data_IF_633713764912
#
_entry.id   IF_633713764912
#
_cell.length_a   1.000
_cell.length_b   1.000
_cell.length_c   1.000
_cell.angle_alpha   90.00
_cell.angle_beta   90.00
_cell.angle_gamma   90.00
#
_symmetry.space_group_name_H-M   'P 1'
#
loop_
_entity.id
_entity.type
_entity.pdbx_description
1 polymer ?
#
# COMPACT_ATOMS: atom_id res chain seq x y z
N UNK A 1 -5.99 -10.59 18.99
CA UNK A 1 -6.53 -11.30 17.99
C UNK A 1 -6.93 -10.68 16.49
N UNK A 2 -5.75 -9.95 15.92
CA UNK A 2 -6.18 -9.50 14.97
C UNK A 2 -5.35 -10.07 13.70
N UNK A 3 -4.05 -10.62 14.12
CA UNK A 3 -2.81 -11.19 13.08
C UNK A 3 -3.63 -11.97 11.51
N UNK A 4 -4.12 -12.70 11.87
CA UNK A 4 -4.12 -13.63 10.54
C UNK A 4 -5.14 -12.19 9.48
N UNK A 5 -5.98 -11.46 9.60
CA UNK A 5 -6.26 -10.31 8.97
C UNK A 5 -5.24 -9.47 8.32
N UNK A 6 -4.54 -9.08 9.29
CA UNK A 6 -3.02 -8.15 8.95
C UNK A 6 -2.64 -9.00 7.39
N UNK A 7 -1.93 -10.30 7.79
CA UNK A 7 -1.25 -11.25 6.98
C UNK A 7 -2.02 -10.95 5.78
N UNK A 8 -3.02 -11.22 6.04
CA UNK A 8 -4.12 -11.38 4.49
C UNK A 8 -4.19 -10.53 4.08
N UNK A 9 -4.65 -8.69 4.34
CA UNK A 9 -4.82 -7.81 3.66
C UNK A 9 -2.59 -7.18 3.23
N UNK A 10 -1.99 -7.77 3.87
CA UNK A 10 -0.81 -6.90 3.36
C UNK A 10 -0.66 -8.31 1.95
N UNK A 11 -0.57 -8.92 2.15
CA UNK A 11 -0.67 -10.49 1.22
C UNK A 11 -1.41 -9.97 -0.22
N UNK A 12 -2.62 -9.76 -0.14
CA UNK A 12 -3.58 -8.85 -1.27
C UNK A 12 -3.35 -7.33 -1.49
N UNK A 13 -2.50 -6.81 -0.98
CA UNK A 13 -1.95 -5.43 -1.50
C UNK A 13 -1.03 -5.43 -2.04
N UNK A 14 -0.24 -6.35 -1.75
CA UNK A 14 1.57 -7.01 -2.72
C UNK A 14 0.68 -7.25 -3.80
N UNK A 15 -0.32 -8.31 -3.95
CA UNK A 15 -0.45 -8.99 -5.31
C UNK A 15 -1.73 -8.07 -6.03
N UNK A 16 -2.03 -6.89 -5.59
CA UNK A 16 -2.69 -5.90 -6.02
C UNK A 16 -1.68 -5.02 -6.53
N UNK A 17 -0.81 -4.32 -5.98
CA UNK A 17 0.49 -3.55 -6.64
C UNK A 17 1.05 -4.60 -7.72
N UNK A 18 1.63 -5.52 -7.70
CA UNK A 18 1.58 -6.51 -8.70
C UNK A 18 0.74 -6.94 -9.61
N UNK A 19 -0.10 -6.73 -9.85
CA UNK A 19 -1.17 -6.70 -10.90
C UNK A 19 -1.33 -5.26 -11.63
N UNK A 20 -1.41 -4.67 -10.69
CA UNK A 20 -1.83 -3.06 -11.73
C UNK A 20 -1.17 -2.28 -11.10
N UNK A 21 0.42 -2.18 -10.92
CA UNK A 21 1.17 -1.33 -11.03
C UNK A 21 1.66 -0.27 -10.27
N UNK A 22 0.19 0.26 -9.78
CA UNK A 22 -0.23 1.86 -8.56
C UNK A 22 -1.20 1.15 -8.00
N UNK A 23 -1.31 1.32 -6.65
CA UNK A 23 -2.04 1.74 -5.60
C UNK A 23 -2.26 2.44 -4.88
N UNK A 24 -3.39 3.07 -4.07
CA UNK A 24 -3.19 3.77 -2.91
C UNK A 24 -3.71 3.12 -1.67
N UNK A 25 -2.95 3.55 -0.55
CA UNK A 25 -3.14 2.92 0.66
C UNK A 25 -3.47 4.42 1.81
N UNK A 26 -4.04 3.62 2.56
CA UNK A 26 -4.78 4.93 3.55
C UNK A 26 -4.28 4.39 5.28
N UNK A 27 -3.80 5.31 5.56
CA UNK A 27 -3.28 5.27 6.88
C UNK A 27 -4.09 5.21 7.94
N UNK A 28 -3.76 4.62 9.26
CA UNK A 28 -4.80 4.49 10.44
C UNK A 28 -4.85 6.13 10.86
N UNK A 29 -3.59 6.81 10.64
CA UNK A 29 -4.34 8.70 10.84
C UNK A 29 -4.54 9.10 9.82
N UNK A 30 -5.22 8.78 8.77
CA UNK A 30 -5.89 9.35 7.69
C UNK A 30 -4.70 10.05 6.54
N UNK A 31 -3.81 9.26 6.69
CA UNK A 31 -3.08 9.79 5.78
C UNK A 31 -3.15 8.97 4.49
N UNK A 32 -2.77 9.34 3.42
CA UNK A 32 -3.16 8.58 1.83
C UNK A 32 -1.64 8.93 1.07
N UNK A 33 -1.14 7.72 1.05
CA UNK A 33 -0.17 6.89 0.14
C UNK A 33 -0.31 6.80 -0.97
N UNK A 34 0.33 6.96 -2.40
CA UNK A 34 0.57 6.16 -3.67
C UNK A 34 1.76 5.64 -3.42
N UNK A 35 1.54 4.41 -3.93
CA UNK A 35 2.65 3.37 -3.97
C UNK A 35 2.78 2.66 -5.48
N UNK A 36 3.99 2.85 -5.62
CA UNK A 36 3.97 2.68 -7.72
C UNK A 36 4.81 1.42 -7.33
N UNK A 37 4.99 0.40 -7.90
CA UNK A 37 5.41 -0.84 -8.14
C UNK A 37 7.31 -0.89 -8.18
N UNK A 38 7.74 0.07 -8.92
CA UNK A 38 9.01 0.46 -8.96
C UNK A 38 9.73 0.82 -8.01
N UNK A 39 8.84 1.35 -6.94
CA UNK A 39 9.41 2.05 -5.81
C UNK A 39 8.94 1.66 -4.33
N UNK A 40 8.66 0.30 -4.36
CA UNK A 40 7.84 -0.48 -3.38
C UNK A 40 8.84 -1.94 -3.19
N UNK A 41 8.90 -1.77 -1.91
CA UNK A 41 9.40 -3.24 -1.59
C UNK A 41 8.43 -4.05 -0.32
N UNK A 42 8.22 -5.22 -0.10
CA UNK A 42 7.05 -5.80 0.92
C UNK A 42 8.36 -6.39 1.48
N UNK A 43 8.49 -6.51 2.98
CA UNK A 43 9.35 -7.36 3.68
C UNK A 43 8.86 -8.66 4.62
N UNK A 44 8.54 -9.28 4.22
CA UNK A 44 7.09 -10.32 4.07
C UNK A 44 7.87 -11.11 6.13
N UNK A 45 9.10 -10.56 6.21
CA UNK A 45 9.76 -10.76 7.65
C UNK A 45 9.17 -10.48 9.09
N UNK A 46 8.95 -8.55 8.52
CA UNK A 46 8.43 -7.51 9.33
C UNK A 46 7.34 -6.99 8.96
N UNK A 47 6.50 -7.64 7.94
CA UNK A 47 5.48 -7.28 7.18
C UNK A 47 5.19 -5.78 7.11
N UNK A 48 6.68 -5.46 6.52
CA UNK A 48 6.95 -3.57 6.22
C UNK A 48 6.82 -3.09 5.04
N UNK A 49 5.72 -2.49 4.88
CA UNK A 49 5.93 -1.76 2.94
C UNK A 49 6.62 -1.11 3.36
N UNK A 50 7.88 -0.44 2.97
CA UNK A 50 9.44 0.02 2.08
C UNK A 50 8.86 0.64 0.63
N UNK A 51 8.90 2.31 1.41
CA UNK A 51 8.71 3.32 -0.18
C UNK A 51 9.62 4.17 -0.39
N UNK A 52 10.36 3.76 -1.41
CA UNK A 52 11.44 4.77 -1.94
C UNK A 52 10.57 6.12 -2.96
N UNK A 53 10.92 7.45 -1.97
CA UNK A 53 10.18 8.47 -2.47
C UNK A 53 11.53 9.17 -3.12
N UNK A 54 12.20 8.80 -3.36
CA UNK A 54 13.42 9.27 -4.18
C UNK A 54 14.45 10.13 -2.86
N UNK A 55 13.91 11.41 -2.13
CA UNK A 55 14.55 12.24 -1.40
C UNK A 55 14.33 11.55 0.02
N UNK A 56 13.72 10.54 0.82
CA UNK A 56 13.32 9.55 2.05
C UNK A 56 12.65 8.34 1.63
N UNK A 57 12.73 7.34 2.25
CA UNK A 57 12.52 6.41 2.18
C UNK A 57 11.32 6.50 3.72
N UNK A 58 10.72 5.65 3.62
CA UNK A 58 9.34 5.51 4.52
C UNK A 58 9.10 3.68 4.96
N UNK A 59 8.93 3.77 6.00
CA UNK A 59 9.07 2.13 6.43
C UNK A 59 7.38 2.21 7.19
N UNK A 60 6.72 1.67 6.15
CA UNK A 60 4.83 1.42 6.69
C UNK A 60 4.62 0.03 7.30
N UNK A 61 4.39 -0.05 8.65
CA UNK A 61 4.03 -1.39 9.41
C UNK A 61 2.42 -1.61 8.51
N UNK A 62 2.37 -3.20 8.16
CA UNK A 62 1.07 -3.39 7.61
C UNK A 62 -0.04 -3.18 8.65
N UNK A 63 0.31 -2.89 10.06
CA UNK A 63 -0.96 -2.72 10.65
C UNK A 63 -1.43 -1.20 10.85
N UNK A 64 -0.65 -0.13 10.61
CA UNK A 64 -0.91 0.94 9.71
C UNK A 64 -1.94 1.57 8.92
N UNK A 65 -1.85 0.13 7.96
CA UNK A 65 -2.81 0.44 6.35
C UNK A 65 -3.86 -0.07 6.79
N UNK A 66 -5.07 1.47 7.40
CA UNK A 66 -6.70 1.25 7.59
C UNK A 66 -7.58 0.24 6.16
N UNK A 67 -6.80 0.90 4.89
CA UNK A 67 -7.38 0.36 3.54
C UNK A 67 -6.63 0.93 2.41
N UNK A 68 -6.85 0.18 1.46
CA UNK A 68 -6.24 0.34 0.02
C UNK A 68 -7.22 0.17 -1.33
N UNK A 69 -6.74 0.78 -2.38
CA UNK A 69 -7.78 0.81 -3.48
C UNK A 69 -6.95 0.95 -5.04
N UNK A 70 -7.14 0.96 -6.04
CA UNK A 70 -6.63 1.17 -7.06
C UNK A 70 -6.84 2.68 -7.92
N UNK A 71 -6.08 3.39 -7.90
CA UNK A 71 -6.20 4.17 -8.70
C UNK A 71 -6.48 4.16 -9.90
N UNK A 72 -7.71 4.35 -10.65
CA UNK A 72 -7.94 4.33 -11.80
C UNK A 72 -7.73 5.57 -12.33
N UNK A 73 -7.19 6.09 -12.84
CA UNK A 73 -6.88 7.06 -13.86
C UNK A 73 -8.22 7.20 -14.95
N UNK A 74 -9.23 8.12 -14.97
CA UNK A 74 -10.35 8.22 -15.97
C UNK A 74 -11.60 8.06 -15.42
N UNK A 75 -12.09 7.83 -14.06
CA UNK A 75 -13.20 8.07 -13.83
C UNK A 75 -13.07 9.20 -12.47
N UNK A 76 -12.42 10.07 -12.18
CA UNK A 76 -12.43 11.14 -11.77
C UNK A 76 -12.67 12.42 -12.17
N UNK A 77 -13.15 12.27 -13.56
CA UNK A 77 -13.20 13.27 -14.56
C UNK A 77 -14.31 13.30 -15.56
N UNK A 78 -15.56 12.26 -15.12
CA UNK A 78 -16.96 12.43 -16.03
C UNK A 78 -17.67 13.33 -14.81
N UNK A 79 -17.59 15.18 -14.21
CA UNK A 79 -19.14 15.53 -14.46
C UNK A 79 -20.16 15.10 -15.49
#
# INVERSE_FOLDING_TARGET
>A
MNSCNIMVNFKTLKESLDKNGEVMIRLDNGEKIELYKHNVSFNDSTQEVVVDAAKETYWIDANKIAYYWIHREGIEGKK
#
